data_IF_139798344318
#
_entry.id   IF_139798344318
#
_cell.length_a   1.000
_cell.length_b   1.000
_cell.length_c   1.000
_cell.angle_alpha   90.00
_cell.angle_beta   90.00
_cell.angle_gamma   90.00
#
_symmetry.space_group_name_H-M   'P 1'
#
loop_
_entity.id
_entity.type
_entity.pdbx_description
1 polymer ?
#
# COMPACT_ATOMS: atom_id res chain seq x y z
N UNK A 1 10.24 -10.76 3.49
CA UNK A 1 8.98 -11.28 4.29
C UNK A 1 8.07 -10.13 4.20
N UNK A 2 6.61 -10.10 3.87
CA UNK A 2 6.48 -8.80 4.08
C UNK A 2 5.59 -8.66 5.40
N UNK A 3 5.54 -7.76 5.85
CA UNK A 3 5.59 -7.64 7.41
C UNK A 3 3.71 -6.31 7.37
N UNK A 4 3.01 -7.07 8.24
CA UNK A 4 1.45 -6.13 8.46
C UNK A 4 1.34 -5.70 9.41
N UNK A 5 1.68 -4.36 10.27
CA UNK A 5 0.83 -4.20 11.09
C UNK A 5 -0.18 -3.20 11.36
N UNK A 6 -1.54 -3.83 12.57
CA UNK A 6 -2.45 -3.36 12.70
C UNK A 6 -2.46 -2.17 13.88
N UNK A 7 -2.80 -1.05 13.80
CA UNK A 7 -2.69 0.03 14.77
C UNK A 7 -3.76 0.66 14.92
N UNK A 8 -5.08 0.23 14.35
CA UNK A 8 -5.93 0.51 14.64
C UNK A 8 -7.03 -0.57 14.92
N UNK A 9 -8.44 0.17 15.90
CA UNK A 9 -9.28 -0.94 16.64
C UNK A 9 -10.67 -1.05 16.39
N UNK A 10 -10.76 -0.34 15.02
CA UNK A 10 -12.34 -0.37 14.75
C UNK A 10 -12.56 -1.24 13.90
N UNK A 11 -11.89 -1.88 12.82
CA UNK A 11 -12.44 -2.85 11.61
C UNK A 11 -11.52 -4.23 12.18
N UNK A 12 -11.99 -5.50 12.21
CA UNK A 12 -11.39 -6.47 12.42
C UNK A 12 -10.72 -6.95 10.94
N UNK A 13 -9.37 -7.32 11.18
CA UNK A 13 -8.77 -7.69 9.77
C UNK A 13 -8.16 -9.10 10.27
N UNK A 14 -8.19 -9.94 8.93
CA UNK A 14 -7.00 -11.06 9.16
C UNK A 14 -5.99 -10.74 8.18
N UNK A 15 -4.37 -10.17 9.41
CA UNK A 15 -3.47 -10.15 8.57
C UNK A 15 -3.12 -10.97 7.65
N UNK A 16 -3.25 -12.56 8.01
CA UNK A 16 -2.14 -13.31 7.30
C UNK A 16 -2.37 -13.00 5.62
N UNK A 17 -4.09 -13.22 5.31
CA UNK A 17 -4.28 -12.99 4.12
C UNK A 17 -3.78 -11.90 3.24
N UNK A 18 -3.05 -10.62 4.07
CA UNK A 18 -2.83 -9.54 3.41
C UNK A 18 -1.23 -9.72 3.16
N UNK A 19 -0.56 -10.33 4.68
CA UNK A 19 0.88 -10.69 3.75
C UNK A 19 0.63 -11.70 2.81
N UNK A 20 0.19 -12.54 2.79
CA UNK A 20 0.37 -13.47 1.59
C UNK A 20 -0.17 -12.80 0.62
N UNK A 21 -1.15 -11.59 0.48
CA UNK A 21 -0.94 -10.97 -0.53
C UNK A 21 0.07 -10.29 -1.17
N UNK A 22 0.98 -9.49 -0.60
CA UNK A 22 1.86 -8.52 -0.70
C UNK A 22 3.02 -9.43 -0.79
N UNK A 23 3.08 -10.64 -0.38
CA UNK A 23 4.61 -11.52 -0.75
C UNK A 23 4.15 -12.08 -2.19
N UNK A 24 3.35 -12.51 -2.50
CA UNK A 24 2.49 -12.84 -3.94
C UNK A 24 2.73 -11.55 -4.41
N UNK A 25 2.55 -10.15 -4.70
CA UNK A 25 2.91 -8.86 -5.36
C UNK A 25 3.76 -9.09 -5.49
N UNK A 26 4.71 -8.67 -4.79
CA UNK A 26 5.88 -8.10 -4.79
C UNK A 26 6.54 -9.19 -5.65
N UNK A 27 6.49 -11.01 -5.61
CA UNK A 27 7.64 -11.54 -6.09
C UNK A 27 7.14 -11.43 -7.86
N UNK A 28 5.54 -11.11 -7.99
CA UNK A 28 4.94 -11.12 -9.61
C UNK A 28 5.68 -9.59 -9.93
N UNK A 29 6.27 -8.56 -9.45
CA UNK A 29 6.61 -7.32 -9.97
C UNK A 29 8.18 -7.30 -9.91
N UNK A 30 8.80 -7.44 -11.08
CA UNK A 30 10.33 -7.53 -11.19
C UNK A 30 10.99 -6.53 -10.64
N UNK A 31 10.27 -5.00 -10.53
CA UNK A 31 11.15 -4.04 -10.19
C UNK A 31 11.00 -3.77 -8.15
N UNK A 32 10.58 -4.84 -7.80
CA UNK A 32 10.98 -4.82 -6.23
C UNK A 32 11.85 -5.55 -5.77
N UNK A 33 12.43 -6.17 -6.98
CA UNK A 33 14.16 -6.80 -6.56
C UNK A 33 14.19 -7.62 -5.49
N UNK A 34 12.70 -8.53 -5.32
CA UNK A 34 12.60 -9.32 -4.39
C UNK A 34 12.87 -8.86 -2.59
N UNK A 35 12.57 -7.39 -2.94
CA UNK A 35 11.90 -6.60 -1.11
C UNK A 35 10.97 -7.05 -0.68
N UNK A 36 10.70 -6.72 0.35
CA UNK A 36 9.69 -6.73 0.79
C UNK A 36 9.36 -5.58 1.64
N UNK A 37 7.79 -5.72 1.26
CA UNK A 37 7.19 -3.77 2.06
C UNK A 37 6.61 -4.15 3.57
N UNK A 38 6.43 -3.18 3.99
CA UNK A 38 5.54 -3.08 5.38
C UNK A 38 4.13 -2.45 5.54
N UNK A 39 3.33 -3.04 5.66
CA UNK A 39 1.73 -2.60 5.49
C UNK A 39 1.36 -2.32 6.91
N UNK A 40 1.33 -0.83 6.88
CA UNK A 40 0.50 -0.41 8.49
C UNK A 40 -0.81 0.15 8.19
N UNK A 41 -2.08 -0.48 9.03
CA UNK A 41 -3.43 -0.53 9.23
C UNK A 41 -3.47 0.62 10.19
N UNK A 42 -3.87 1.77 9.87
CA UNK A 42 -3.99 3.05 10.74
C UNK A 42 -5.68 3.64 10.70
N UNK A 43 -6.34 3.88 11.28
CA UNK A 43 -7.53 4.92 11.37
C UNK A 43 -7.39 6.04 10.54
N UNK A 44 -8.37 7.27 10.28
CA UNK A 44 -8.40 8.20 9.36
C UNK A 44 -8.05 9.24 10.01
N UNK A 45 -8.04 9.67 11.49
CA UNK A 45 -7.30 10.27 12.12
C UNK A 45 -5.69 10.26 12.20
N UNK A 46 -5.25 9.07 12.31
CA UNK A 46 -3.99 8.88 12.03
C UNK A 46 -3.33 9.16 10.63
N UNK A 47 -4.12 8.45 10.00
CA UNK A 47 -3.54 8.85 8.59
C UNK A 47 -3.66 10.54 7.83
N UNK A 48 -4.13 11.05 8.67
CA UNK A 48 -4.53 12.47 8.35
C UNK A 48 -3.40 13.21 8.90
N UNK A 49 -3.15 12.94 10.40
CA UNK A 49 -1.56 13.26 10.91
C UNK A 49 -0.94 13.31 10.19
N UNK A 50 -0.56 12.07 9.20
CA UNK A 50 0.76 11.50 8.90
C UNK A 50 0.68 12.22 7.28
N UNK A 51 -0.37 12.68 6.50
CA UNK A 51 -0.37 13.45 5.56
C UNK A 51 -0.27 15.03 5.13
N UNK A 52 -0.55 15.45 6.59
CA UNK A 52 -0.14 16.65 7.44
C UNK A 52 1.10 16.42 7.51
N UNK A 53 1.70 16.03 8.06
CA UNK A 53 3.28 16.12 8.17
C UNK A 53 3.96 16.29 7.34
N UNK A 54 3.73 14.94 6.54
CA UNK A 54 4.32 14.13 5.38
C UNK A 54 4.46 15.16 4.09
N UNK A 55 3.34 15.72 3.34
CA UNK A 55 2.88 16.27 2.68
C UNK A 55 2.11 17.49 2.80
N UNK A 56 2.24 17.81 3.67
CA UNK A 56 1.47 19.34 4.05
C UNK A 56 -0.41 19.46 3.58
N UNK A 57 -0.49 18.22 3.98
CA UNK A 57 -2.28 18.08 3.20
C UNK A 57 -3.18 18.09 4.79
N UNK A 58 -4.09 18.57 4.99
CA UNK A 58 -4.76 18.46 6.27
C UNK A 58 -6.13 17.61 6.16
N UNK A 59 -6.08 16.36 5.28
CA UNK A 59 -6.73 15.86 5.10
C UNK A 59 -6.88 14.44 5.06
N UNK A 60 -7.67 13.41 5.64
CA UNK A 60 -7.37 11.76 5.23
C UNK A 60 -7.61 11.42 4.06
N UNK A 61 -6.31 10.44 3.73
CA UNK A 61 -6.19 10.01 2.25
C UNK A 61 -6.71 8.47 2.28
N UNK A 62 -6.46 7.33 1.51
CA UNK A 62 -6.75 6.10 1.67
C UNK A 62 -5.85 5.63 1.81
N UNK A 63 -4.18 6.11 1.07
CA UNK A 63 -3.12 5.38 1.14
C UNK A 63 -2.09 6.52 1.40
N UNK A 64 -1.21 5.80 1.48
CA UNK A 64 0.63 6.78 1.83
C UNK A 64 1.70 5.44 1.79
N UNK A 65 2.51 5.90 0.59
CA UNK A 65 3.42 5.31 0.47
C UNK A 65 4.91 6.21 0.29
N UNK A 66 6.03 5.23 1.37
CA UNK A 66 7.08 5.63 1.58
C UNK A 66 8.05 5.03 1.63
N UNK A 67 8.94 5.70 0.36
CA UNK A 67 9.61 4.54 0.00
C UNK A 67 11.43 4.40 0.96
N UNK A 68 11.87 3.31 1.23
CA UNK A 68 12.84 3.21 2.13
C UNK A 68 13.88 4.07 1.87
N UNK A 69 14.73 4.76 2.28
CA UNK A 69 15.92 6.11 2.31
C UNK A 69 16.44 5.30 2.78
N UNK A 70 18.04 4.39 2.17
CA UNK A 70 18.83 3.80 3.37
C UNK A 70 20.17 5.31 3.68
N UNK A 71 20.58 5.61 5.01
CA UNK A 71 21.63 6.45 5.21
C UNK A 71 22.59 5.80 5.30
N UNK A 72 23.76 6.54 5.33
CA UNK A 72 24.88 5.70 5.37
C UNK A 72 25.44 4.70 6.39
N UNK A 73 24.28 4.57 7.19
CA UNK A 73 24.52 3.41 8.12
C UNK A 73 23.47 2.59 8.51
N UNK A 74 22.37 2.39 7.18
CA UNK A 74 21.90 1.73 7.19
C UNK A 74 21.54 1.05 6.02
N UNK A 75 22.23 -0.14 5.93
CA UNK A 75 21.89 -1.30 4.80
C UNK A 75 21.11 -2.28 4.89
N UNK A 76 20.10 -1.90 4.88
CA UNK A 76 18.80 -3.00 4.84
C UNK A 76 18.34 -2.95 3.29
N UNK A 77 18.81 -3.66 3.05
CA UNK A 77 19.13 -4.33 1.30
C UNK A 77 17.65 -4.82 0.75
N UNK A 78 16.84 -5.42 1.80
CA UNK A 78 15.37 -6.13 1.51
C UNK A 78 14.14 -5.18 2.04
N UNK A 79 13.98 -4.28 1.54
CA UNK A 79 13.40 -3.06 2.31
C UNK A 79 12.57 -2.08 1.37
N UNK A 80 11.59 -2.40 1.12
CA UNK A 80 11.02 -2.04 -0.53
C UNK A 80 10.74 -0.21 0.24
N UNK A 81 9.81 -0.33 1.28
CA UNK A 81 9.45 0.65 2.05
C UNK A 81 8.05 0.71 3.21
N UNK A 82 7.41 1.52 2.85
CA UNK A 82 6.29 1.41 3.77
C UNK A 82 4.94 1.70 3.43
N UNK A 83 3.95 1.60 3.31
CA UNK A 83 2.29 1.45 3.05
C UNK A 83 1.25 1.26 4.04
N UNK A 84 0.88 2.78 3.99
CA UNK A 84 0.27 3.05 4.96
C UNK A 84 -1.25 3.25 4.53
N UNK A 85 -2.35 2.43 5.32
CA UNK A 85 -3.95 2.63 4.43
C UNK A 85 -4.85 2.83 6.26
N UNK A 86 -5.32 3.73 5.35
CA UNK A 86 -6.53 4.28 6.73
C UNK A 86 -7.50 2.94 6.11
N UNK A 87 -8.28 2.36 7.18
CA UNK A 87 -8.98 1.16 7.20
C UNK A 87 -10.32 1.44 6.85
N UNK A 88 -10.75 2.78 7.59
CA UNK A 88 -12.18 3.28 7.77
C UNK A 88 -12.64 4.08 6.04
N UNK A 89 -11.44 4.89 5.26
CA UNK A 89 -11.31 5.35 4.44
C UNK A 89 -11.96 3.82 3.12
N UNK A 90 -11.06 2.98 3.29
CA UNK A 90 -10.99 1.90 2.69
C UNK A 90 -11.96 0.94 2.49
N UNK A 91 -13.10 1.13 3.90
CA UNK A 91 -14.09 0.46 3.92
C UNK A 91 -15.29 1.44 3.37
N UNK A 92 -15.13 2.72 3.32
CA UNK A 92 -15.87 3.23 2.03
C UNK A 92 -15.64 3.73 1.04
N UNK A 93 -14.70 3.48 0.47
CA UNK A 93 -14.47 3.10 -0.90
C UNK A 93 -14.55 1.46 -1.63
N UNK A 94 -15.11 0.52 -0.91
CA UNK A 94 -15.43 -0.82 -0.82
C UNK A 94 -16.26 -0.69 -1.18
N UNK A 95 -17.35 0.43 -0.47
CA UNK A 95 -19.04 0.31 -0.98
C UNK A 95 -19.36 0.89 -2.08
N UNK A 96 -18.86 2.20 -2.12
CA UNK A 96 -18.64 2.77 -3.34
C UNK A 96 -18.07 2.42 -4.62
N UNK A 97 -17.50 0.91 -4.85
CA UNK A 97 -16.68 0.30 -5.64
C UNK A 97 -17.60 -1.21 -5.78
N UNK A 98 -18.43 -1.30 -4.95
CA UNK A 98 -18.88 -2.56 -4.60
C UNK A 98 -18.30 -3.45 -4.79
N UNK A 99 -17.10 -3.53 -3.93
CA UNK A 99 -16.13 -4.51 -3.78
C UNK A 99 -16.17 -4.81 -1.99
N UNK A 100 -15.86 -6.16 -1.46
CA UNK A 100 -15.44 -6.26 -0.18
C UNK A 100 -14.15 -5.41 0.14
N UNK A 101 -13.93 -5.80 1.54
CA UNK A 101 -13.00 -4.62 2.24
C UNK A 101 -12.11 -5.52 1.65
N UNK A 102 -11.86 -6.96 2.09
CA UNK A 102 -10.61 -7.34 1.69
C UNK A 102 -10.13 -7.01 0.45
N UNK A 103 -10.47 -6.93 -0.84
CA UNK A 103 -10.67 -7.17 -2.21
C UNK A 103 -9.97 -5.45 -2.27
N UNK A 104 -10.96 -4.16 -1.74
CA UNK A 104 -10.00 -2.79 -1.75
C UNK A 104 -9.11 -3.01 -1.10
N UNK A 105 -8.80 -3.29 0.43
CA UNK A 105 -7.20 -3.32 0.88
C UNK A 105 -6.02 -3.82 -0.37
N UNK A 106 -6.59 -4.67 -0.67
CA UNK A 106 -5.63 -5.38 -1.35
C UNK A 106 -5.13 -4.85 -3.06
N UNK A 107 -6.10 -4.04 -3.29
CA UNK A 107 -6.09 -3.16 -4.15
C UNK A 107 -5.62 -1.91 -4.28
N UNK A 108 -5.22 -1.21 -2.94
CA UNK A 108 -4.56 -0.54 -2.18
C UNK A 108 -3.20 -0.60 -1.73
N UNK A 109 -2.84 -1.81 -1.25
CA UNK A 109 -1.31 -2.87 -0.99
C UNK A 109 -0.94 -2.47 -2.42
N UNK A 110 -1.17 -2.95 -3.23
CA UNK A 110 -0.52 -3.22 -4.75
C UNK A 110 -0.26 -1.93 -5.45
N UNK A 111 -1.19 -1.03 -5.42
CA UNK A 111 -0.96 0.53 -5.48
C UNK A 111 0.21 0.88 -4.92
N UNK A 112 0.25 0.47 -3.46
CA UNK A 112 1.22 1.53 -2.54
C UNK A 112 2.71 0.77 -3.22
N UNK A 113 2.77 -0.32 -3.30
CA UNK A 113 3.98 -1.64 -3.78
C UNK A 113 4.06 -0.48 -5.25
N UNK A 114 3.21 -0.28 -6.22
CA UNK A 114 3.91 0.06 -7.38
C UNK A 114 4.43 1.82 -6.88
N UNK A 115 4.27 2.14 -6.27
CA UNK A 115 4.32 3.52 -5.75
C UNK A 115 5.72 3.42 -5.43
N UNK A 116 6.07 2.83 -4.24
CA UNK A 116 6.84 2.25 -4.04
C UNK A 116 8.93 1.55 -5.23
N UNK A 117 8.03 0.81 -6.37
CA UNK A 117 8.94 1.02 -7.23
C UNK A 117 8.75 1.54 -7.97
N UNK A 118 8.65 3.04 -8.11
CA UNK A 118 8.93 4.27 -8.62
C UNK A 118 7.74 4.48 -9.69
N UNK A 119 6.76 4.13 -9.57
CA UNK A 119 5.58 4.68 -10.39
C UNK A 119 4.88 5.55 -10.21
N UNK A 120 4.79 6.79 -11.08
CA UNK A 120 3.73 7.78 -10.56
C UNK A 120 2.94 8.55 -11.37
N UNK A 121 1.54 7.65 -11.10
CA UNK A 121 0.39 8.09 -11.92
C UNK A 121 0.23 9.09 -12.48
N UNK A 122 1.10 10.81 -11.59
CA UNK A 122 0.33 12.16 -11.70
C UNK A 122 1.99 12.58 -12.99
N UNK A 123 2.63 11.24 -13.26
CA UNK A 123 3.69 12.24 -13.68
C UNK A 123 3.81 11.08 -15.00
N UNK A 124 3.38 10.42 -15.50
CA UNK A 124 3.35 9.50 -16.43
C UNK A 124 2.55 9.28 -17.56
N UNK A 125 2.58 8.64 -18.59
CA UNK A 125 1.41 8.43 -19.37
C UNK A 125 0.61 7.35 -19.41
N UNK A 126 0.15 7.35 -18.54
CA UNK A 126 -0.94 5.88 -18.21
C UNK A 126 0.26 4.37 -18.01
N UNK A 127 1.37 4.50 -17.70
CA UNK A 127 2.08 3.01 -17.44
C UNK A 127 1.65 2.41 -16.36
N UNK A 128 1.61 2.96 -15.30
CA UNK A 128 1.44 2.87 -13.98
C UNK A 128 -0.42 2.61 -14.03
N UNK A 129 -1.10 2.85 -14.49
CA UNK A 129 -2.85 2.39 -14.51
C UNK A 129 -2.32 1.21 -15.33
N UNK A 130 -2.15 0.90 -16.50
CA UNK A 130 -1.56 -0.10 -17.15
C UNK A 130 -1.07 -1.40 -16.43
N UNK A 131 0.06 -1.04 -15.34
CA UNK A 131 0.66 -1.95 -14.77
C UNK A 131 -0.32 -2.58 -13.90
N UNK A 132 -1.23 -1.53 -13.18
CA UNK A 132 -2.17 -2.03 -11.85
C UNK A 132 -3.29 -2.94 -12.54
N UNK A 133 -3.21 -2.24 -13.42
CA UNK A 133 -4.49 -3.32 -14.19
C UNK A 133 -4.22 -4.94 -14.18
N UNK A 134 -3.08 -4.95 -15.30
CA UNK A 134 -2.19 -6.28 -15.65
C UNK A 134 -2.08 -7.04 -14.60
N UNK A 135 -1.94 -6.41 -13.82
CA UNK A 135 -1.33 -7.30 -12.24
C UNK A 135 -2.80 -7.72 -11.12
N UNK A 136 -3.76 -6.51 -11.35
CA UNK A 136 -4.77 -7.09 -11.07
C UNK A 136 -5.98 -8.29 -11.81
N UNK A 137 -5.58 -8.14 -12.50
CA UNK A 137 -6.02 -9.66 -13.48
C UNK A 137 -5.29 -11.04 -12.96
N UNK A 138 -3.90 -11.00 -13.07
CA UNK A 138 -3.11 -12.13 -12.51
C UNK A 138 -3.68 -12.16 -11.27
N UNK A 139 -3.94 -11.41 -10.57
CA UNK A 139 -3.84 -11.60 -8.40
C UNK A 139 -5.59 -12.04 -8.20
N UNK A 140 -6.18 -11.64 -9.20
CA UNK A 140 -7.67 -11.30 -9.46
C UNK A 140 -8.61 -11.13 -8.35
N UNK A 141 -7.94 -9.47 -8.14
CA UNK A 141 -8.50 -8.68 -7.34
C UNK A 141 -8.93 -7.26 -8.86
#
# INVERSE_FOLDING_TARGET
MAEIINQQRKIKLERLIFRSFAEAATSLISETNNQSATVVFVSDKKIRELNKTFRGKNSATDVLSFPFEADEFETDENNLGDIVISVEQAERQAQENRLDLETEIKQLILHGILHLCGYDHETDDGEMNAKELELRDKLRI
#
